data_IF_964388313015
#
_entry.id   IF_964388313015
#
_cell.length_a   1.000
_cell.length_b   1.000
_cell.length_c   1.000
_cell.angle_alpha   90.00
_cell.angle_beta   90.00
_cell.angle_gamma   90.00
#
_symmetry.space_group_name_H-M   'P 1'
#
loop_
_entity.id
_entity.type
_entity.pdbx_description
1 polymer ?
#
# COMPACT_ATOMS: atom_id res chain seq x y z
N UNK A 1 -5.07 24.90 -5.06
CA UNK A 1 -6.29 24.36 -5.31
C UNK A 1 -6.52 22.93 -5.03
N UNK A 2 -7.34 22.11 -3.55
CA UNK A 2 -7.52 20.79 -3.24
C UNK A 2 -8.74 20.56 -3.57
N UNK A 3 -8.43 20.02 -5.15
CA UNK A 3 -9.39 19.11 -5.98
C UNK A 3 -9.89 17.87 -5.04
N UNK A 4 -10.67 17.50 -3.91
CA UNK A 4 -11.63 16.78 -4.00
C UNK A 4 -12.44 16.27 -5.08
N UNK A 5 -12.34 15.34 -5.22
CA UNK A 5 -13.40 14.44 -6.60
C UNK A 5 -14.18 13.70 -5.72
N UNK A 6 -15.72 13.62 -5.60
CA UNK A 6 -16.21 12.64 -4.82
C UNK A 6 -17.17 12.01 -6.35
N UNK A 7 -17.04 10.47 -6.58
CA UNK A 7 -17.66 10.12 -6.95
C UNK A 7 -18.82 9.60 -6.87
N UNK A 8 -18.87 8.68 -5.81
CA UNK A 8 -19.59 7.74 -4.84
C UNK A 8 -20.41 9.00 -3.74
N UNK A 9 -21.84 8.46 -3.76
CA UNK A 9 -23.00 9.04 -2.41
C UNK A 9 -22.61 8.30 -1.57
N UNK A 10 -22.76 9.30 -0.11
CA UNK A 10 -22.50 8.20 0.94
C UNK A 10 -23.00 6.76 1.08
N UNK A 11 -24.27 6.87 0.49
CA UNK A 11 -25.22 5.26 0.27
C UNK A 11 -24.37 4.57 -0.37
N UNK A 12 -23.68 4.94 -1.42
CA UNK A 12 -22.82 4.07 -2.24
C UNK A 12 -21.72 3.72 -1.72
N UNK A 13 -21.11 4.62 -0.82
CA UNK A 13 -19.76 4.12 0.11
C UNK A 13 -20.12 3.02 1.21
N UNK A 14 -21.17 3.46 1.80
CA UNK A 14 -21.55 2.30 2.43
C UNK A 14 -22.31 0.96 2.34
N UNK A 15 -22.80 0.90 1.32
CA UNK A 15 -22.97 -0.25 0.36
C UNK A 15 -21.79 -1.11 -0.34
N UNK A 16 -20.03 -0.13 -0.67
CA UNK A 16 -19.28 -0.44 -0.66
C UNK A 16 -18.89 -1.33 0.54
N UNK A 17 -18.88 -0.08 1.77
CA UNK A 17 -18.14 -1.06 3.02
C UNK A 17 -18.92 -2.05 3.62
N UNK A 18 -20.28 -2.23 3.69
CA UNK A 18 -20.99 -3.03 3.71
C UNK A 18 -21.21 -4.79 3.11
N UNK A 19 -20.28 -4.05 1.53
CA UNK A 19 -19.93 -5.40 1.27
C UNK A 19 -18.98 -5.94 1.40
N UNK A 20 -18.07 -4.98 1.14
CA UNK A 20 -16.41 -5.68 1.63
C UNK A 20 -16.34 -6.25 2.96
N UNK A 21 -17.33 -6.05 4.54
CA UNK A 21 -17.06 -6.34 5.35
C UNK A 21 -18.05 -8.22 5.37
N UNK A 22 -18.78 -8.44 4.06
CA UNK A 22 -19.40 -9.60 3.98
C UNK A 22 -18.84 -10.15 3.31
N UNK A 23 -17.75 -9.84 2.72
CA UNK A 23 -16.42 -10.90 1.95
C UNK A 23 -15.66 -11.66 2.91
N UNK A 24 -15.10 -9.88 4.31
CA UNK A 24 -13.77 -10.80 5.00
C UNK A 24 -14.46 -11.63 5.94
N UNK A 25 -15.87 -11.38 6.45
CA UNK A 25 -16.64 -12.14 7.26
C UNK A 25 -16.87 -13.65 6.45
N UNK A 26 -17.60 -13.86 5.75
CA UNK A 26 -17.97 -15.20 4.81
C UNK A 26 -17.45 -15.79 4.30
N UNK A 27 -16.24 -15.52 3.23
CA UNK A 27 -15.58 -15.76 2.44
C UNK A 27 -14.20 -15.62 2.93
N UNK A 28 -13.76 -14.82 3.30
CA UNK A 28 -12.22 -14.75 3.78
C UNK A 28 -10.91 -14.29 3.41
N UNK A 29 -10.09 -14.55 3.07
CA UNK A 29 -8.47 -14.08 3.05
C UNK A 29 -7.84 -15.85 2.83
N UNK A 30 -6.89 -15.47 1.81
CA UNK A 30 -5.57 -16.50 2.10
C UNK A 30 -4.82 -15.74 2.49
N UNK A 31 -3.76 -16.74 3.64
CA UNK A 31 -2.75 -16.16 4.09
C UNK A 31 -1.94 -16.87 3.95
N UNK A 32 -1.22 -17.34 2.91
CA UNK A 32 0.11 -18.06 3.23
C UNK A 32 1.41 -18.43 4.23
N UNK A 33 1.30 -17.87 5.06
CA UNK A 33 2.04 -17.18 6.36
C UNK A 33 1.57 -17.93 7.34
N UNK A 34 1.32 -19.04 8.30
CA UNK A 34 1.51 -19.45 9.87
C UNK A 34 1.37 -18.18 10.75
N UNK A 35 2.57 -18.00 10.42
CA UNK A 35 2.12 -16.57 11.34
C UNK A 35 1.60 -15.39 11.43
N UNK A 36 1.28 -15.25 10.41
CA UNK A 36 0.07 -14.48 10.13
C UNK A 36 -1.25 -14.95 10.42
N UNK A 37 -1.63 -15.84 10.05
CA UNK A 37 -2.67 -16.94 10.81
C UNK A 37 -2.97 -16.81 11.89
N UNK A 38 -1.88 -17.60 12.78
CA UNK A 38 -1.82 -16.97 14.36
C UNK A 38 -2.23 -15.86 14.98
N UNK A 39 -1.76 -15.09 14.12
CA UNK A 39 -1.86 -13.18 14.65
C UNK A 39 -3.26 -13.38 14.76
N UNK A 40 -3.88 -13.51 13.32
CA UNK A 40 -5.34 -13.32 13.47
C UNK A 40 -5.90 -14.44 13.90
N UNK A 41 -5.86 -15.43 13.94
CA UNK A 41 -6.96 -16.42 15.23
C UNK A 41 -6.90 -15.60 16.22
N UNK A 42 -5.19 -15.28 16.91
CA UNK A 42 -5.20 -14.70 18.23
C UNK A 42 -6.00 -13.62 18.48
N UNK A 43 -6.60 -13.18 17.58
CA UNK A 43 -7.25 -11.38 17.63
C UNK A 43 -8.76 -11.80 16.92
N UNK A 44 -9.04 -13.02 17.12
CA UNK A 44 -10.70 -13.46 17.19
C UNK A 44 -11.14 -13.98 15.48
N UNK A 45 -9.89 -13.98 14.73
CA UNK A 45 -10.40 -14.54 13.22
C UNK A 45 -10.69 -15.69 13.19
N UNK A 46 -11.80 -16.62 12.51
CA UNK A 46 -12.06 -18.16 12.17
C UNK A 46 -10.88 -18.38 11.08
N UNK A 47 -10.05 -18.97 11.49
CA UNK A 47 -8.92 -19.85 10.86
C UNK A 47 -9.25 -21.40 10.12
N UNK A 48 -9.07 -21.36 8.73
CA UNK A 48 -8.64 -22.82 8.17
C UNK A 48 -7.44 -22.91 7.96
N UNK A 49 -6.53 -23.52 8.71
CA UNK A 49 -4.98 -24.04 8.33
C UNK A 49 -4.57 -24.90 7.54
N UNK A 50 -5.98 -25.86 6.54
CA UNK A 50 -5.98 -26.42 6.21
C UNK A 50 -5.79 -25.82 4.67
N UNK A 51 -6.59 -24.70 4.56
CA UNK A 51 -7.08 -23.93 3.07
C UNK A 51 -6.18 -22.61 3.48
N UNK A 52 -5.28 -22.60 4.44
CA UNK A 52 -4.53 -21.52 4.70
C UNK A 52 -5.77 -20.10 4.89
N UNK A 53 -6.78 -20.11 5.05
CA UNK A 53 -7.93 -18.91 4.80
C UNK A 53 -8.33 -18.13 6.33
N UNK A 54 -8.24 -16.81 6.29
CA UNK A 54 -8.33 -16.24 7.77
C UNK A 54 -10.16 -15.18 7.17
N UNK A 55 -11.07 -15.93 8.15
CA UNK A 55 -12.57 -14.90 7.75
C UNK A 55 -12.11 -14.14 9.38
N UNK A 56 -12.20 -12.62 8.27
CA UNK A 56 -12.62 -11.65 9.55
C UNK A 56 -13.49 -11.28 9.56
N UNK A 57 -13.89 -10.78 11.14
CA UNK A 57 -15.37 -10.34 11.48
C UNK A 57 -15.17 -9.11 11.79
N UNK A 58 -16.71 -8.77 11.76
CA UNK A 58 -16.86 -6.79 11.62
C UNK A 58 -15.96 -5.92 12.60
N UNK A 59 -16.17 -6.52 13.88
CA UNK A 59 -15.50 -6.31 15.02
C UNK A 59 -14.27 -5.84 15.23
N UNK A 60 -13.20 -6.86 13.98
CA UNK A 60 -12.01 -7.10 14.37
C UNK A 60 -11.63 -5.71 13.16
N UNK A 61 -12.38 -5.41 12.08
CA UNK A 61 -11.96 -4.44 11.06
C UNK A 61 -11.79 -3.03 11.82
N UNK A 62 -13.60 -2.96 12.64
CA UNK A 62 -13.85 -1.61 13.20
C UNK A 62 -13.16 -1.26 14.51
N UNK A 63 -12.60 -2.56 15.27
CA UNK A 63 -11.03 -1.93 15.82
C UNK A 63 -10.04 -1.66 15.05
N UNK A 64 -9.48 -2.55 14.43
CA UNK A 64 -8.64 -2.16 13.52
C UNK A 64 -8.67 -0.51 12.78
N UNK A 65 -9.69 -0.17 11.93
CA UNK A 65 -10.08 1.11 11.81
C UNK A 65 -9.99 2.60 13.06
N UNK A 66 -10.63 1.91 14.16
CA UNK A 66 -10.58 2.80 15.32
C UNK A 66 -8.73 3.14 15.77
N UNK A 67 -8.15 1.97 15.82
CA UNK A 67 -6.29 2.13 16.49
C UNK A 67 -5.44 2.56 15.48
N UNK A 68 -5.80 2.47 13.75
CA UNK A 68 -5.09 3.01 13.25
C UNK A 68 -4.64 4.56 13.17
N UNK A 69 -3.87 5.47 13.29
CA UNK A 69 -2.72 6.16 13.05
C UNK A 69 -3.47 7.15 12.06
N UNK A 70 -4.33 8.23 12.35
CA UNK A 70 -5.14 9.19 11.56
C UNK A 70 -3.95 9.98 10.71
N UNK A 71 -2.80 10.58 11.14
CA UNK A 71 -1.63 10.82 10.56
C UNK A 71 -0.09 9.70 11.34
N UNK A 72 1.02 9.68 10.58
CA UNK A 72 2.16 9.35 10.81
C UNK A 72 3.10 10.45 10.06
N UNK A 73 4.34 10.56 10.03
CA UNK A 73 5.40 10.74 9.73
C UNK A 73 6.34 9.41 8.41
N UNK A 74 6.69 9.70 7.86
CA UNK A 74 7.26 8.77 7.04
C UNK A 74 8.87 9.31 7.33
N UNK A 75 9.65 8.99 7.94
CA UNK A 75 10.75 9.45 8.34
C UNK A 75 11.93 9.20 7.17
N UNK A 76 12.47 10.24 6.45
CA UNK A 76 13.62 10.33 5.51
C UNK A 76 15.07 10.18 6.61
N UNK A 77 16.19 10.21 5.42
CA UNK A 77 17.71 10.07 6.49
C UNK A 77 17.74 11.51 6.66
N UNK A 78 17.33 12.45 5.69
CA UNK A 78 17.47 14.08 6.10
C UNK A 78 16.02 14.01 6.58
N UNK A 79 16.16 14.59 7.72
CA UNK A 79 14.36 15.04 8.00
C UNK A 79 13.72 16.27 7.27
N UNK A 80 14.48 16.72 6.32
CA UNK A 80 14.22 18.10 5.33
C UNK A 80 12.88 17.48 4.35
N UNK A 81 13.35 16.19 4.48
CA UNK A 81 12.67 14.73 3.22
C UNK A 81 11.92 14.11 3.88
N UNK A 82 11.17 14.62 5.24
CA UNK A 82 10.07 13.67 5.85
C UNK A 82 8.84 13.98 5.46
N UNK A 83 8.24 13.17 4.85
CA UNK A 83 6.70 12.76 4.01
C UNK A 83 5.33 12.86 5.44
N UNK A 84 4.83 13.93 5.60
CA UNK A 84 3.80 13.90 6.59
C UNK A 84 2.46 13.27 5.81
N UNK A 85 1.85 12.16 6.73
CA UNK A 85 0.87 11.61 6.15
C UNK A 85 -0.56 11.98 6.97
N UNK A 86 -2.28 12.36 6.22
CA UNK A 86 -1.79 12.29 4.69
C UNK A 86 -0.76 13.64 4.59
N UNK A 87 -0.29 13.82 3.44
CA UNK A 87 0.70 14.57 2.98
C UNK A 87 -0.15 16.09 2.06
N UNK A 88 -0.13 17.00 2.23
CA UNK A 88 0.10 18.31 2.31
C UNK A 88 -0.50 18.98 0.17
N UNK A 89 0.31 17.55 -0.32
CA UNK A 89 0.33 18.03 -1.70
C UNK A 89 0.29 16.11 -2.56
N UNK A 90 -0.11 16.14 -3.62
CA UNK A 90 0.31 15.02 -4.48
C UNK A 90 2.33 14.75 -5.00
N UNK A 91 2.78 13.61 -4.55
CA UNK A 91 3.82 13.51 -4.50
C UNK A 91 4.06 12.44 -5.52
N UNK A 92 5.12 12.40 -6.35
CA UNK A 92 5.54 10.77 -7.01
C UNK A 92 6.29 10.07 -6.02
N UNK A 93 6.32 8.73 -6.13
CA UNK A 93 7.27 7.70 -5.81
C UNK A 93 7.79 6.96 -6.72
N UNK A 94 9.00 6.83 -6.44
CA UNK A 94 9.98 5.90 -7.38
C UNK A 94 9.78 4.28 -6.79
N UNK A 95 9.28 3.77 -8.01
CA UNK A 95 9.48 1.97 -7.70
C UNK A 95 10.70 1.90 -8.90
N UNK A 96 11.55 0.47 -7.81
CA UNK A 96 12.83 0.09 -8.00
C UNK A 96 12.46 -1.16 -8.62
N UNK A 97 11.17 -1.66 -8.38
CA UNK A 97 10.54 -3.16 -8.55
C UNK A 97 10.57 -3.80 -10.32
N UNK A 98 10.88 -2.73 -11.02
CA UNK A 98 10.73 -3.35 -12.55
C UNK A 98 12.08 -4.57 -13.51
N UNK A 99 11.78 -5.31 -13.25
CA UNK A 99 12.70 -6.31 -13.87
C UNK A 99 13.44 -6.60 -15.16
N UNK A 100 12.21 -5.35 -15.93
CA UNK A 100 12.39 -4.89 -17.30
C UNK A 100 12.76 -3.19 -17.69
N UNK A 101 14.07 -2.87 -18.49
CA UNK A 101 14.12 -2.12 -18.80
C UNK A 101 14.37 -1.14 -20.58
N UNK A 102 13.83 0.11 -20.53
CA UNK A 102 14.37 0.37 -22.25
C UNK A 102 15.62 0.71 -22.28
N UNK A 103 16.64 0.01 -22.91
CA UNK A 103 17.79 0.66 -23.41
C UNK A 103 17.67 1.58 -24.35
N UNK A 104 17.43 3.33 -23.91
CA UNK A 104 17.19 3.76 -24.87
C UNK A 104 18.61 4.48 -26.09
N UNK A 105 19.96 4.05 -25.67
CA UNK A 105 21.15 4.13 -26.28
C UNK A 105 20.85 2.82 -27.26
N UNK A 106 20.48 1.51 -27.12
CA UNK A 106 20.69 0.82 -27.67
C UNK A 106 19.07 0.27 -28.63
N UNK A 107 18.46 0.99 -27.96
CA UNK A 107 16.64 0.58 -28.89
C UNK A 107 16.47 -0.46 -28.44
N UNK A 108 16.42 -0.91 -27.71
CA UNK A 108 16.06 -2.82 -27.15
C UNK A 108 15.38 -2.73 -25.61
N UNK A 109 14.64 -3.55 -25.46
CA UNK A 109 14.03 -3.87 -24.64
C UNK A 109 15.68 -4.80 -23.79
N UNK A 110 15.66 -4.96 -22.36
CA UNK A 110 16.64 -5.82 -21.44
C UNK A 110 16.42 -5.92 -20.72
N UNK A 111 16.91 -6.90 -19.36
CA UNK A 111 16.52 -6.86 -18.27
C UNK A 111 17.75 -5.70 -17.20
N UNK A 112 16.41 -5.14 -16.33
CA UNK A 112 17.36 -4.18 -15.52
C UNK A 112 18.63 -4.83 -14.82
N UNK A 113 19.34 -3.69 -14.37
CA UNK A 113 20.64 -3.98 -13.71
C UNK A 113 20.24 -2.44 -12.38
N UNK A 114 21.35 -2.78 -11.46
CA UNK A 114 21.38 -1.84 -10.02
C UNK A 114 21.84 -0.39 -10.99
N UNK A 115 22.37 -0.15 -11.99
CA UNK A 115 22.88 0.57 -12.36
C UNK A 115 21.49 1.48 -12.88
N UNK A 116 20.71 0.59 -13.68
CA UNK A 116 19.40 1.36 -14.04
C UNK A 116 18.52 1.86 -13.20
N UNK A 117 18.57 1.67 -11.82
CA UNK A 117 17.88 2.38 -10.82
C UNK A 117 18.56 3.02 -9.98
N UNK A 118 20.03 3.10 -9.83
CA UNK A 118 20.40 4.33 -9.71
C UNK A 118 20.71 5.41 -10.41
N UNK A 119 20.46 5.08 -11.66
CA UNK A 119 20.43 6.20 -12.61
C UNK A 119 18.96 6.62 -12.52
N UNK A 120 17.69 6.60 -12.78
CA UNK A 120 16.66 6.77 -11.84
C UNK A 120 16.58 7.59 -11.00
N UNK A 121 17.01 7.11 -9.89
CA UNK A 121 17.30 7.71 -8.14
C UNK A 121 17.40 9.20 -8.73
N UNK A 122 19.24 9.09 -9.84
CA UNK A 122 19.88 10.42 -9.84
C UNK A 122 19.09 11.25 -10.37
N UNK A 123 17.91 11.01 -11.60
CA UNK A 123 17.36 11.56 -11.88
C UNK A 123 15.35 12.33 -10.77
N UNK A 124 15.66 10.90 -9.94
CA UNK A 124 13.90 11.41 -9.57
C UNK A 124 14.72 12.13 -8.08
N UNK A 125 15.86 12.13 -7.32
CA UNK A 125 16.27 12.97 -6.61
C UNK A 125 16.36 14.95 -7.34
N UNK A 126 16.34 14.92 -8.40
CA UNK A 126 16.15 16.26 -8.89
C UNK A 126 14.61 16.88 -8.89
N UNK A 127 13.98 15.65 -9.14
CA UNK A 127 12.70 16.26 -9.46
C UNK A 127 11.76 16.98 -8.15
N UNK A 128 11.14 17.95 -8.71
CA UNK A 128 10.55 18.95 -7.35
C UNK A 128 9.49 18.08 -7.06
N UNK A 129 8.60 17.09 -7.03
CA UNK A 129 7.67 16.42 -6.92
C UNK A 129 7.99 15.32 -6.42
N UNK A 130 9.24 14.76 -6.50
CA UNK A 130 9.53 13.31 -5.88
C UNK A 130 9.56 13.13 -4.26
N UNK A 131 8.78 12.45 -4.08
CA UNK A 131 8.45 12.48 -2.27
C UNK A 131 9.15 11.17 -2.04
N UNK A 132 9.50 9.78 -2.07
CA UNK A 132 10.00 8.72 -1.65
C UNK A 132 10.72 8.08 -2.41
N UNK A 133 11.09 7.20 -2.62
CA UNK A 133 11.40 5.64 -3.25
C UNK A 133 11.07 4.66 -2.34
N UNK A 134 10.15 4.14 -3.52
CA UNK A 134 10.22 2.26 -2.85
C UNK A 134 10.87 0.96 -3.46
N UNK A 135 11.77 0.70 -2.24
CA UNK A 135 13.22 0.20 -2.70
C UNK A 135 12.28 -1.43 -3.78
#
# INVERSE_FOLDING_TARGET
MKTKCQFLSEDEQSKVHEKSIKILEEIGVKFLSAKALKVLEKNGAKVDYSEKLAKIPREMVDQALKTAPKSFVLGARNPEFDVPYPAPYTGYVLDCGGVFTFDYKKGQRRYSTLKDCEDALRVFEEMSLGSYIWP
#
